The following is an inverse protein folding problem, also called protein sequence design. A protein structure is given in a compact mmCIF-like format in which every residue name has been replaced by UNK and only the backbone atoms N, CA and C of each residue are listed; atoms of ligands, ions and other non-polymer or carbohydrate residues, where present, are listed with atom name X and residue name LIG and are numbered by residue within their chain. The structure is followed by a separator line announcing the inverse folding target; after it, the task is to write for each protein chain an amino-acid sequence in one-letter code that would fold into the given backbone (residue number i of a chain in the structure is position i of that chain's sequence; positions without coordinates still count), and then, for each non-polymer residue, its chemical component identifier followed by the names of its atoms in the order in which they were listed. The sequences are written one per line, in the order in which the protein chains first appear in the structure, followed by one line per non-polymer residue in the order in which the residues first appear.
data_IF_237293501050
#
_entry.id   IF_237293501050
#
_cell.length_a   1.000
_cell.length_b   1.000
_cell.length_c   1.000
_cell.angle_alpha   90.00
_cell.angle_beta   90.00
_cell.angle_gamma   90.00
#
_symmetry.space_group_name_H-M   'P 1'
#
loop_
_entity.id
_entity.type
_entity.pdbx_description
1 polymer ?
#
# COMPACT_ATOMS: atom_id res chain seq x y z
N UNK A 1 -12.95 34.18 -31.46
CA UNK A 1 -12.49 32.70 -31.77
C UNK A 1 -12.61 31.98 -30.58
N UNK A 2 -13.13 31.04 -30.63
CA UNK A 2 -13.65 29.88 -29.88
C UNK A 2 -12.35 29.07 -29.40
N UNK A 3 -12.10 28.99 -27.83
CA UNK A 3 -10.58 28.17 -27.45
C UNK A 3 -10.96 26.93 -27.77
N UNK A 4 -10.24 26.50 -28.85
CA UNK A 4 -10.16 24.93 -29.05
C UNK A 4 -10.82 23.65 -27.87
N UNK A 5 -11.79 23.02 -28.76
CA UNK A 5 -11.88 21.20 -28.26
C UNK A 5 -10.07 21.26 -28.05
N UNK A 6 -9.90 20.91 -26.71
CA UNK A 6 -8.74 20.51 -26.60
C UNK A 6 -9.42 18.62 -26.51
N UNK A 7 -8.92 17.92 -27.82
CA UNK A 7 -9.12 16.74 -27.85
C UNK A 7 -8.31 15.95 -26.26
N UNK A 8 -9.34 15.46 -25.19
CA UNK A 8 -8.98 15.21 -23.83
C UNK A 8 -7.94 13.61 -24.48
N UNK A 9 -6.82 13.78 -23.79
CA UNK A 9 -5.75 12.75 -23.69
C UNK A 9 -5.71 12.16 -22.65
N UNK A 10 -5.17 10.62 -22.78
CA UNK A 10 -4.69 10.07 -21.53
C UNK A 10 -3.93 10.70 -20.91
N UNK A 11 -4.18 10.56 -19.25
CA UNK A 11 -3.73 11.32 -18.34
C UNK A 11 -4.66 12.88 -18.18
N UNK A 12 -5.24 13.41 -18.98
CA UNK A 12 -6.21 14.29 -18.52
C UNK A 12 -6.69 14.39 -17.20
N UNK A 13 -7.08 15.31 -16.61
CA UNK A 13 -8.12 14.89 -15.38
C UNK A 13 -9.32 14.69 -15.74
N UNK A 14 -10.38 13.59 -15.13
CA UNK A 14 -11.64 13.70 -16.25
C UNK A 14 -12.63 14.66 -15.01
N UNK A 15 -13.24 15.79 -15.74
CA UNK A 15 -13.83 16.81 -15.20
C UNK A 15 -15.13 16.57 -14.73
N UNK A 16 -15.80 15.06 -14.93
CA UNK A 16 -17.41 14.18 -14.82
C UNK A 16 -17.02 13.82 -13.30
N UNK A 17 -16.07 13.85 -12.77
CA UNK A 17 -15.47 13.42 -10.89
C UNK A 17 -16.04 14.53 -10.43
N UNK A 18 -16.67 14.24 -9.04
CA UNK A 18 -16.89 15.10 -8.20
C UNK A 18 -16.63 16.96 -8.87
N UNK A 19 -15.87 17.30 -8.15
CA UNK A 19 -15.44 18.82 -8.64
C UNK A 19 -14.30 19.13 -9.18
N UNK A 20 -14.76 19.38 -10.98
CA UNK A 20 -13.30 19.91 -12.05
C UNK A 20 -12.75 18.25 -11.34
N UNK A 21 -13.10 16.94 -11.58
CA UNK A 21 -12.30 16.14 -11.41
C UNK A 21 -11.34 15.46 -9.97
N UNK A 22 -12.07 16.37 -9.07
CA UNK A 22 -11.31 16.09 -7.49
C UNK A 22 -12.59 16.05 -6.86
N UNK A 23 -12.46 14.85 -5.43
CA UNK A 23 -13.27 14.71 -4.18
C UNK A 23 -12.35 14.60 -3.41
N UNK A 24 -12.34 15.93 -2.28
CA UNK A 24 -12.20 16.45 -1.19
C UNK A 24 -12.72 15.36 -0.18
N UNK A 25 -12.06 14.66 0.85
CA UNK A 25 -13.03 14.02 2.08
C UNK A 25 -13.79 15.25 2.86
N UNK A 26 -13.43 16.59 2.76
CA UNK A 26 -14.45 17.22 3.38
C UNK A 26 -15.89 17.54 2.87
N UNK A 27 -16.02 16.66 2.10
CA UNK A 27 -17.74 15.93 1.30
C UNK A 27 -18.47 14.75 2.58
N UNK A 28 -17.36 14.47 3.64
CA UNK A 28 -17.85 13.99 4.74
C UNK A 28 -18.67 14.68 5.76
N UNK A 29 -19.58 13.97 6.64
CA UNK A 29 -20.17 14.55 7.55
C UNK A 29 -19.70 15.39 8.59
N UNK A 30 -20.25 16.69 9.37
CA UNK A 30 -19.77 17.25 10.06
C UNK A 30 -19.36 16.89 11.72
N UNK A 31 -19.97 15.50 12.00
CA UNK A 31 -19.62 15.18 13.37
C UNK A 31 -18.33 14.36 12.97
N UNK A 32 -17.70 14.02 11.92
CA UNK A 32 -16.32 13.57 11.39
C UNK A 32 -15.54 14.70 11.51
N UNK A 33 -14.60 14.53 12.36
CA UNK A 33 -13.84 15.91 12.83
C UNK A 33 -12.97 16.11 11.23
N UNK A 34 -12.12 17.26 11.21
CA UNK A 34 -11.12 17.95 10.08
C UNK A 34 -9.99 17.23 9.55
N UNK A 35 -9.69 16.41 10.72
CA UNK A 35 -8.48 15.27 10.36
C UNK A 35 -9.35 13.95 9.25
N UNK A 36 -9.69 13.94 8.17
CA UNK A 36 -9.83 12.90 7.48
C UNK A 36 -8.49 12.49 6.91
N UNK A 37 -7.67 11.70 7.30
CA UNK A 37 -7.23 11.41 6.28
C UNK A 37 -7.55 9.76 5.80
N UNK A 38 -7.31 9.75 4.69
CA UNK A 38 -7.04 8.77 3.76
C UNK A 38 -6.12 7.64 3.77
N UNK A 39 -6.50 6.21 4.53
CA UNK A 39 -5.01 5.16 4.44
C UNK A 39 -5.69 4.07 3.34
N UNK A 40 -6.66 3.97 2.60
CA UNK A 40 -7.09 2.85 1.74
C UNK A 40 -8.17 2.90 0.59
N UNK A 41 -8.08 2.56 -0.53
CA UNK A 41 -9.22 3.02 -1.53
C UNK A 41 -9.02 1.50 -2.32
N UNK A 42 -10.23 0.99 -2.73
CA UNK A 42 -11.16 -0.10 -3.01
C UNK A 42 -11.91 0.28 -4.38
N UNK A 43 -12.00 -0.28 -5.43
CA UNK A 43 -13.14 -0.03 -6.36
C UNK A 43 -14.02 -1.37 -6.38
N UNK A 44 -15.21 -1.33 -5.74
CA UNK A 44 -15.98 -2.38 -5.92
C UNK A 44 -16.62 -2.72 -7.16
N UNK A 45 -17.28 -4.32 -7.05
CA UNK A 45 -17.56 -4.89 -8.25
C UNK A 45 -19.29 -3.84 -9.30
N UNK A 46 -19.63 -2.81 -8.29
CA UNK A 46 -20.60 -2.10 -8.66
C UNK A 46 -19.80 -0.68 -9.06
N UNK A 47 -18.73 -0.64 -9.31
CA UNK A 47 -18.13 0.61 -9.62
C UNK A 47 -18.15 1.36 -8.84
N UNK A 48 -18.74 1.59 -7.30
CA UNK A 48 -18.40 2.14 -6.10
C UNK A 48 -16.94 2.51 -5.53
N UNK A 49 -16.70 3.85 -5.07
CA UNK A 49 -15.22 3.42 -4.34
C UNK A 49 -15.34 3.77 -2.91
N UNK A 50 -14.67 2.88 -2.38
CA UNK A 50 -14.36 2.38 -0.75
C UNK A 50 -13.17 2.96 -0.45
N UNK A 51 -13.35 3.92 0.74
CA UNK A 51 -12.45 4.34 1.14
C UNK A 51 -12.04 4.02 2.37
N UNK A 52 -10.71 3.18 2.90
CA UNK A 52 -10.53 3.83 4.59
C UNK A 52 -10.09 4.76 5.36
N UNK A 53 -10.02 5.04 6.45
CA UNK A 53 -9.86 6.29 7.12
C UNK A 53 -9.14 6.21 8.42
N UNK A 54 -8.39 6.89 8.93
CA UNK A 54 -8.67 7.17 10.27
C UNK A 54 -8.80 9.00 10.40
N UNK A 55 -10.32 8.79 11.38
CA UNK A 55 -11.17 10.03 11.66
C UNK A 55 -11.41 10.22 13.66
N UNK A 56 -11.01 11.59 13.34
CA UNK A 56 -11.50 11.66 14.69
C UNK A 56 -12.83 11.88 14.27
N UNK A 57 -13.42 11.72 15.84
CA UNK A 57 -15.33 12.26 15.85
C UNK A 57 -15.05 13.67 16.44
N UNK A 58 -15.98 14.60 15.77
CA UNK A 58 -16.00 15.41 16.70
C UNK A 58 -16.86 15.97 17.57
N UNK A 59 -15.90 16.08 18.90
CA UNK A 59 -16.94 15.85 20.27
C UNK A 59 -18.32 17.64 20.06
N UNK A 60 -19.33 17.43 19.39
CA UNK A 60 -20.09 18.51 19.82
C UNK A 60 -20.88 17.50 21.14
N UNK A 61 -20.16 16.46 21.76
CA UNK A 61 -20.75 15.17 22.54
C UNK A 61 -19.49 14.27 23.34
N UNK A 62 -18.55 15.16 23.91
CA UNK A 62 -17.61 14.95 24.71
C UNK A 62 -15.86 14.80 24.34
N UNK A 63 -15.23 16.03 24.98
CA UNK A 63 -14.09 16.23 24.66
C UNK A 63 -13.05 15.05 24.99
N UNK A 64 -11.66 14.67 24.47
CA UNK A 64 -11.18 13.95 24.61
C UNK A 64 -11.31 12.14 23.79
N UNK A 65 -12.33 12.33 23.23
CA UNK A 65 -11.96 10.65 22.18
C UNK A 65 -11.12 10.12 22.03
N UNK A 66 -10.52 8.67 21.84
CA UNK A 66 -9.29 8.71 20.70
C UNK A 66 -9.44 9.22 19.32
N UNK A 67 -8.68 9.12 18.45
CA UNK A 67 -9.18 8.52 16.94
C UNK A 67 -10.05 7.41 16.75
N UNK A 68 -10.99 7.22 15.68
CA UNK A 68 -10.94 5.91 15.88
C UNK A 68 -11.22 5.78 13.62
N UNK A 69 -11.42 4.30 13.20
CA UNK A 69 -11.12 4.20 12.05
C UNK A 69 -12.31 4.61 11.44
N UNK A 70 -12.77 4.66 9.75
CA UNK A 70 -13.92 5.26 9.17
C UNK A 70 -13.96 4.31 8.07
N UNK A 71 -14.83 3.96 7.25
CA UNK A 71 -15.39 3.47 5.93
C UNK A 71 -15.60 4.00 5.46
N UNK A 72 -15.83 4.63 4.33
CA UNK A 72 -16.92 6.23 3.72
C UNK A 72 -17.23 5.43 2.13
N UNK A 73 -18.21 5.62 1.69
CA UNK A 73 -18.42 4.77 0.15
C UNK A 73 -19.02 6.30 -0.80
N UNK A 74 -18.24 6.07 -1.89
CA UNK A 74 -18.53 6.74 -2.92
C UNK A 74 -19.43 6.54 -4.26
N UNK A 75 -20.18 7.26 -4.79
CA UNK A 75 -20.95 6.40 -6.53
C UNK A 75 -19.44 7.04 -6.68
N UNK A 76 -19.46 5.85 -8.66
CA UNK A 76 -18.32 5.96 -9.70
C UNK A 76 -18.23 7.44 -9.80
N UNK A 77 -18.79 8.29 -9.27
CA UNK A 77 -18.53 9.76 -9.74
C UNK A 77 -18.16 10.61 -8.62
N UNK A 78 -18.52 10.09 -7.91
CA UNK A 78 -17.26 10.89 -6.43
C UNK A 78 -18.47 11.13 -5.53
N UNK A 79 -19.99 11.16 -5.73
CA UNK A 79 -21.12 11.45 -5.01
C UNK A 79 -21.20 10.64 -3.47
N UNK A 80 -20.65 11.16 -2.84
CA UNK A 80 -20.84 10.61 -0.97
C UNK A 80 -21.94 9.83 -1.11
N UNK A 81 -22.09 7.98 -0.75
CA UNK A 81 -23.16 7.35 -0.50
C UNK A 81 -23.92 7.54 0.48
N UNK A 82 -24.78 8.18 0.79
CA UNK A 82 -25.16 8.35 2.25
C UNK A 82 -26.07 7.72 3.06
N UNK A 83 -26.69 6.62 1.93
CA UNK A 83 -27.37 5.05 2.93
C UNK A 83 -26.22 4.48 2.97
N UNK A 84 -24.97 4.24 3.14
CA UNK A 84 -23.80 3.64 3.40
C UNK A 84 -23.73 3.90 4.91
N UNK A 85 -23.80 3.36 6.12
CA UNK A 85 -23.50 3.21 7.18
C UNK A 85 -24.47 4.57 7.85
N UNK A 86 -23.63 5.24 8.59
CA UNK A 86 -24.85 6.39 9.26
C UNK A 86 -24.06 8.07 8.26
N UNK A 87 -25.02 8.09 7.21
CA UNK A 87 -24.72 9.51 6.63
C UNK A 87 -23.40 9.54 6.21
N UNK A 88 -23.71 7.92 5.50
CA UNK A 88 -22.46 7.82 4.12
C UNK A 88 -20.85 7.22 4.76
N UNK A 89 -20.87 7.14 6.29
CA UNK A 89 -19.65 6.68 6.82
C UNK A 89 -20.30 5.25 8.05
N UNK A 90 -19.20 4.71 7.81
CA UNK A 90 -19.52 3.91 9.25
C UNK A 90 -18.07 3.89 10.23
N UNK A 91 -18.22 4.18 11.31
CA UNK A 91 -16.94 4.06 12.02
C UNK A 91 -17.04 3.52 12.96
N UNK A 92 -15.50 2.82 13.56
CA UNK A 92 -15.60 1.82 14.60
C UNK A 92 -14.05 1.95 15.19
N UNK A 93 -13.89 0.97 16.23
CA UNK A 93 -12.77 1.01 17.02
C UNK A 93 -11.96 -0.54 17.25
N UNK A 94 -10.66 -0.73 16.72
CA UNK A 94 -10.33 -2.45 17.41
C UNK A 94 -10.11 -2.82 18.65
N UNK A 95 -9.96 -1.27 19.68
CA UNK A 95 -10.27 -1.78 21.06
C UNK A 95 -11.24 -0.82 21.58
N UNK A 96 -12.27 -0.99 22.45
CA UNK A 96 -12.69 0.29 23.27
C UNK A 96 -11.64 1.24 23.68
N UNK A 97 -12.13 2.40 22.99
CA UNK A 97 -11.06 3.51 23.81
C UNK A 97 -9.31 3.52 23.59
N UNK A 98 -9.35 2.84 22.66
CA UNK A 98 -7.49 2.92 22.31
C UNK A 98 -8.23 3.29 20.79
N UNK A 99 -7.04 4.42 20.48
CA UNK A 99 -6.77 4.85 18.93
C UNK A 99 -6.69 3.86 18.06
N UNK A 100 -7.43 4.40 17.27
CA UNK A 100 -7.84 3.44 15.63
C UNK A 100 -7.39 3.90 14.29
N UNK A 101 -6.84 3.21 13.53
CA UNK A 101 -6.51 4.13 11.96
C UNK A 101 -6.71 2.90 11.70
N UNK A 102 -7.70 3.38 10.19
CA UNK A 102 -7.50 2.39 9.28
C UNK A 102 -7.34 1.93 8.22
N UNK A 103 -6.85 1.65 7.51
CA UNK A 103 -5.40 1.09 6.61
C UNK A 103 -5.96 0.33 5.14
N UNK A 104 -5.01 -0.28 4.52
CA UNK A 104 -5.01 -0.79 3.43
C UNK A 104 -6.69 -1.83 3.69
N UNK A 105 -7.46 -1.39 2.20
CA UNK A 105 -8.53 -2.61 2.01
C UNK A 105 -8.02 -3.66 1.20
N UNK A 106 -8.87 -4.28 1.45
CA UNK A 106 -9.18 -6.14 0.35
C UNK A 106 -10.28 -6.47 0.56
N UNK A 107 -11.41 -6.76 -0.89
CA UNK A 107 -12.43 -7.84 -0.91
C UNK A 107 -11.35 -9.05 -0.96
N UNK A 108 -12.09 -9.81 -0.49
CA UNK A 108 -12.27 -11.42 -0.06
C UNK A 108 -12.67 -11.82 -1.19
N UNK A 109 -12.03 -13.13 -1.39
CA UNK A 109 -13.01 -14.25 -2.79
C UNK A 109 -14.43 -14.33 -2.46
N UNK A 110 -14.74 -14.78 -1.12
CA UNK A 110 -16.28 -15.09 -0.38
C UNK A 110 -16.44 -13.32 -0.59
N UNK A 111 -16.55 -12.33 -0.85
CA UNK A 111 -17.29 -11.28 -1.17
C UNK A 111 -17.19 -10.18 0.16
N UNK A 112 -16.65 -10.62 1.54
CA UNK A 112 -16.22 -10.28 2.74
C UNK A 112 -15.48 -8.97 2.56
N UNK A 113 -15.39 -7.85 2.96
CA UNK A 113 -13.95 -6.91 3.26
C UNK A 113 -13.26 -7.08 4.19
N UNK A 114 -12.01 -7.10 3.94
CA UNK A 114 -11.02 -7.47 5.00
C UNK A 114 -10.26 -5.95 5.05
N UNK A 115 -9.94 -5.24 6.26
CA UNK A 115 -9.27 -4.17 6.61
C UNK A 115 -8.01 -4.31 7.62
N UNK A 116 -7.10 -3.71 7.18
CA UNK A 116 -6.23 -3.91 7.55
C UNK A 116 -5.71 -2.30 8.06
N UNK A 117 -4.98 -2.25 9.79
CA UNK A 117 -4.89 -0.99 10.63
C UNK A 117 -4.16 -0.97 11.30
N UNK A 118 -4.30 0.05 12.31
CA UNK A 118 -3.44 0.08 13.26
C UNK A 118 -4.21 0.45 14.80
N UNK A 119 -3.78 0.01 15.85
CA UNK A 119 -4.42 0.39 17.02
C UNK A 119 -3.36 0.88 17.70
N UNK A 120 -3.33 1.93 18.56
CA UNK A 120 -2.45 2.42 19.46
C UNK A 120 -2.93 2.21 21.13
N UNK A 121 -1.97 1.29 21.39
CA UNK A 121 -2.45 0.69 23.35
C UNK A 121 -1.64 1.48 24.03
N UNK A 122 -2.47 1.97 25.21
CA UNK A 122 -1.28 3.10 26.10
C UNK A 122 -0.70 1.69 26.68
N UNK A 123 0.34 2.10 26.78
CA UNK A 123 1.72 1.15 27.60
C UNK A 123 2.26 1.98 28.37
N UNK A 124 2.36 2.23 29.93
CA UNK A 124 3.20 3.29 30.75
C UNK A 124 3.21 4.67 30.40
N UNK A 125 2.21 5.01 29.88
CA UNK A 125 1.76 6.51 29.68
C UNK A 125 2.21 6.51 27.98
N UNK A 126 3.03 5.94 26.98
CA UNK A 126 3.12 5.68 25.56
C UNK A 126 2.39 5.35 24.99
N UNK A 127 1.44 5.86 23.84
CA UNK A 127 0.10 4.74 22.93
C UNK A 127 1.58 4.52 22.00
N UNK A 128 1.71 3.00 21.99
CA UNK A 128 2.40 1.51 21.10
C UNK A 128 1.48 1.29 20.01
N UNK A 129 1.97 1.39 18.59
CA UNK A 129 1.31 1.03 17.54
C UNK A 129 1.30 -0.64 17.37
N UNK A 130 -0.06 -0.80 17.58
CA UNK A 130 -0.32 -2.52 16.98
C UNK A 130 -1.27 -2.70 15.81
N UNK A 131 -0.42 -4.26 15.11
CA UNK A 131 -1.25 -4.52 14.37
C UNK A 131 -2.69 -4.54 14.37
N UNK A 132 -3.79 -4.14 13.78
CA UNK A 132 -5.18 -4.59 13.64
C UNK A 132 -5.76 -4.81 13.00
N UNK A 133 -6.72 -5.60 12.49
CA UNK A 133 -7.33 -5.99 11.30
C UNK A 133 -9.61 -5.69 11.93
N UNK A 134 -9.81 -5.64 10.77
CA UNK A 134 -11.26 -6.19 10.90
C UNK A 134 -11.96 -6.04 9.70
N UNK A 135 -13.36 -7.12 9.78
CA UNK A 135 -13.72 -7.77 8.65
C UNK A 135 -15.07 -7.73 8.92
N UNK A 136 -15.19 -7.13 7.71
CA UNK A 136 -16.73 -7.25 7.17
C UNK A 136 -17.73 -8.00 6.69
N UNK A 137 -19.18 -8.44 6.69
CA UNK A 137 -19.61 -9.29 5.72
C UNK A 137 -20.03 -8.44 4.15
N UNK A 138 -20.70 -9.01 3.08
CA UNK A 138 -20.48 -8.61 2.01
C UNK A 138 -21.44 -7.02 2.53
N UNK A 139 -22.44 -7.65 3.17
CA UNK A 139 -23.02 -6.41 3.72
C UNK A 139 -23.12 -5.20 4.27
N UNK A 140 -21.38 -5.21 4.21
CA UNK A 140 -20.68 -4.14 5.42
C UNK A 140 -21.21 -3.77 6.84
N UNK A 141 -21.44 -5.11 7.31
CA UNK A 141 -22.24 -5.15 8.77
C UNK A 141 -20.38 -5.71 9.28
N UNK A 142 -19.92 -5.46 10.44
CA UNK A 142 -18.77 -6.02 11.16
C UNK A 142 -18.95 -7.87 10.89
N UNK A 143 -18.04 -8.70 10.76
CA UNK A 143 -18.49 -10.31 10.45
C UNK A 143 -17.70 -10.70 12.14
N UNK A 144 -18.14 -10.63 13.31
CA UNK A 144 -18.55 -11.46 14.38
C UNK A 144 -17.86 -12.44 14.08
N UNK A 145 -17.86 -13.23 13.48
CA UNK A 145 -17.32 -14.58 13.03
C UNK A 145 -15.18 -14.40 13.05
N UNK A 146 -15.03 -13.43 12.64
CA UNK A 146 -13.67 -13.05 12.44
C UNK A 146 -12.97 -12.98 13.53
N UNK A 147 -11.80 -12.98 14.03
CA UNK A 147 -10.95 -12.89 15.29
C UNK A 147 -10.89 -13.48 16.35
N UNK A 148 -11.79 -14.48 16.15
CA UNK A 148 -11.61 -15.62 17.37
C UNK A 148 -12.83 -15.18 18.60
N UNK A 149 -12.71 -14.17 18.69
CA UNK A 149 -13.53 -13.41 19.60
C UNK A 149 -14.91 -12.96 20.34
N UNK A 150 -15.28 -13.40 18.85
CA UNK A 150 -16.76 -12.59 18.34
C UNK A 150 -16.92 -11.22 18.33
N UNK A 151 -15.98 -10.35 18.13
CA UNK A 151 -15.68 -8.79 17.54
C UNK A 151 -15.74 -8.66 16.05
N UNK A 152 -15.13 -9.30 15.14
CA UNK A 152 -15.03 -9.07 14.09
C UNK A 152 -13.43 -8.17 13.75
N UNK A 153 -12.79 -7.95 14.94
CA UNK A 153 -11.73 -7.37 15.33
C UNK A 153 -10.25 -8.50 15.28
N UNK A 154 -9.33 -7.91 14.76
CA UNK A 154 -8.18 -8.83 15.62
C UNK A 154 -7.22 -8.05 16.01
N UNK A 155 -6.19 -8.39 16.93
CA UNK A 155 -4.98 -7.19 17.32
C UNK A 155 -4.08 -8.29 17.62
N UNK A 156 -2.99 -8.06 16.61
CA UNK A 156 -1.63 -8.87 16.50
C UNK A 156 -1.22 -8.24 17.72
N UNK A 157 -1.20 -7.91 19.01
CA UNK A 157 0.34 -7.24 20.09
C UNK A 157 1.59 -7.13 18.94
N UNK A 158 2.59 -6.31 19.58
CA UNK A 158 4.03 -6.60 19.84
C UNK A 158 4.43 -7.22 20.65
N UNK A 159 5.84 -7.69 20.63
CA UNK A 159 6.47 -7.59 21.56
C UNK A 159 6.95 -6.43 22.53
N UNK A 160 7.28 -6.61 23.88
CA UNK A 160 7.74 -5.42 24.51
C UNK A 160 9.26 -5.17 24.09
N UNK A 161 9.91 -5.48 23.20
CA UNK A 161 10.86 -4.61 22.44
C UNK A 161 10.72 -4.55 20.98
N UNK A 162 9.24 -4.59 20.56
CA UNK A 162 8.93 -4.29 18.72
C UNK A 162 8.12 -3.27 18.61
N UNK A 163 8.59 -1.75 18.03
CA UNK A 163 7.29 -1.12 17.56
C UNK A 163 6.71 -1.48 16.01
N UNK A 164 5.74 -1.69 16.08
CA UNK A 164 4.94 -2.10 14.67
C UNK A 164 5.17 -0.54 13.61
N UNK A 165 5.13 -0.82 12.43
CA UNK A 165 5.25 0.66 11.61
C UNK A 165 3.98 0.27 10.64
N UNK A 166 3.10 0.84 10.49
CA UNK A 166 1.76 0.93 10.28
C UNK A 166 1.47 1.13 8.63
N UNK A 167 2.81 2.21 8.31
CA UNK A 167 2.76 2.72 7.11
C UNK A 167 3.08 1.38 5.72
N UNK A 168 3.90 0.52 6.52
CA UNK A 168 4.09 -0.42 5.36
C UNK A 168 3.45 -1.97 5.33
N UNK A 169 2.28 -1.44 5.84
CA UNK A 169 1.77 -2.76 5.65
C UNK A 169 0.71 -3.17 4.53
N UNK A 170 0.73 -4.13 4.32
CA UNK A 170 0.11 -4.77 3.04
C UNK A 170 0.02 -6.25 3.32
N UNK A 171 -1.29 -6.38 2.40
CA UNK A 171 -2.31 -7.72 2.51
C UNK A 171 -2.61 -8.15 0.96
N UNK A 172 -2.75 -9.67 1.05
CA UNK A 172 -2.63 -10.20 -0.03
C UNK A 172 -3.15 -11.52 -0.02
N UNK A 173 -4.30 -12.11 -0.95
CA UNK A 173 -4.99 -13.43 -0.25
C UNK A 173 -4.56 -14.86 -1.30
N UNK A 174 -4.18 -15.92 -0.38
CA UNK A 174 -3.99 -16.91 -1.41
C UNK A 174 -4.97 -17.73 -1.90
N UNK A 175 -5.10 -18.22 -3.07
CA UNK A 175 -5.76 -19.08 -3.88
C UNK A 175 -6.69 -19.70 -2.97
N UNK A 176 -6.07 -20.49 -1.51
CA UNK A 176 -6.41 -21.21 -0.76
C UNK A 176 -7.36 -20.51 0.36
N UNK A 177 -7.57 -19.19 0.22
CA UNK A 177 -8.49 -18.41 1.30
C UNK A 177 -7.68 -17.77 2.31
N UNK A 178 -6.50 -18.38 2.42
CA UNK A 178 -5.57 -17.34 3.53
C UNK A 178 -5.27 -16.69 3.16
N UNK A 179 -4.51 -15.44 3.87
CA UNK A 179 -4.48 -14.12 4.42
C UNK A 179 -2.98 -13.85 4.86
N UNK A 180 -2.28 -13.51 3.73
CA UNK A 180 -0.52 -13.06 3.66
C UNK A 180 -0.62 -11.11 4.16
N UNK A 181 0.00 -11.25 5.16
CA UNK A 181 0.26 -9.60 5.72
C UNK A 181 1.66 -9.16 6.11
N UNK A 182 2.09 -8.57 5.07
CA UNK A 182 3.65 -8.25 5.16
C UNK A 182 3.87 -6.75 6.39
N UNK A 183 4.34 -6.40 6.96
CA UNK A 183 4.65 -5.43 7.55
C UNK A 183 6.09 -5.27 8.04
N UNK A 184 7.09 -4.10 8.46
CA UNK A 184 8.04 -3.85 8.99
C UNK A 184 7.56 -3.76 10.85
N UNK A 185 8.33 -3.69 12.03
CA UNK A 185 8.94 -3.75 12.96
C UNK A 185 9.87 -3.18 13.15
N UNK A 186 10.47 -2.17 14.53
CA UNK A 186 11.87 -1.96 14.71
C UNK A 186 12.39 -2.21 16.03
N UNK A 187 12.99 -2.29 16.57
CA UNK A 187 13.77 -2.04 17.95
C UNK A 187 13.37 -1.22 19.09
N UNK A 188 12.71 -1.54 19.96
CA UNK A 188 12.61 -0.13 20.66
C UNK A 188 13.95 0.54 21.44
N UNK A 189 13.86 1.87 21.12
CA UNK A 189 14.97 2.70 21.35
C UNK A 189 16.16 2.62 19.89
N UNK A 190 15.62 1.66 19.26
CA UNK A 190 16.47 1.81 17.87
C UNK A 190 15.51 1.51 16.86
N UNK A 191 15.49 2.71 16.13
CA UNK A 191 14.42 2.87 14.51
C UNK A 191 15.71 2.27 13.55
N UNK A 192 16.52 2.32 13.72
CA UNK A 192 17.15 1.57 12.44
C UNK A 192 17.54 0.08 12.60
N UNK A 193 17.07 -0.47 13.47
CA UNK A 193 16.90 -1.86 13.65
C UNK A 193 15.62 -2.07 13.36
N UNK A 194 15.48 -2.61 12.34
CA UNK A 194 14.00 -3.07 11.27
C UNK A 194 13.65 -4.73 11.03
N UNK A 195 12.86 -5.39 11.01
CA UNK A 195 12.74 -6.38 11.03
C UNK A 195 11.42 -6.59 9.94
N UNK A 196 11.82 -7.05 8.90
CA UNK A 196 10.13 -7.41 8.29
C UNK A 196 9.33 -8.72 8.48
N UNK A 197 7.94 -8.71 8.77
CA UNK A 197 7.80 -9.63 8.74
C UNK A 197 6.48 -9.96 8.14
N UNK A 198 6.38 -11.45 7.76
CA UNK A 198 5.11 -12.02 6.90
C UNK A 198 4.62 -13.01 7.93
N UNK A 199 3.15 -12.22 8.71
CA UNK A 199 1.97 -13.14 8.85
C UNK A 199 1.00 -14.06 7.52
N UNK A 200 0.98 -15.06 8.42
CA UNK A 200 -0.24 -15.73 7.74
C UNK A 200 -1.41 -16.14 8.94
N UNK A 201 -2.69 -16.10 7.94
CA UNK A 201 -3.78 -16.03 8.55
C UNK A 201 -4.78 -16.61 8.32
N UNK A 202 -5.16 -17.69 8.38
CA UNK A 202 -6.97 -18.46 7.91
C UNK A 202 -7.72 -16.94 8.00
N UNK A 203 -8.92 -17.61 6.67
CA UNK A 203 -9.86 -17.01 6.35
C UNK A 203 -10.68 -16.02 7.34
N UNK A 204 -10.83 -16.78 8.81
CA UNK A 204 -11.32 -16.45 9.67
C UNK A 204 -10.79 -15.28 11.17
N UNK A 205 -9.42 -15.22 10.55
CA UNK A 205 -8.76 -14.34 11.20
C UNK A 205 -7.25 -15.05 12.49
N UNK A 206 -7.61 -16.22 12.57
CA UNK A 206 -6.61 -17.13 12.99
C UNK A 206 -5.35 -17.04 12.33
N UNK A 207 -4.21 -16.89 13.13
CA UNK A 207 -2.92 -17.34 12.93
C UNK A 207 -3.01 -18.81 12.49
N UNK A 208 -2.23 -19.27 11.00
CA UNK A 208 -2.04 -20.13 10.79
C UNK A 208 -0.68 -20.88 11.04
N UNK A 209 -0.46 -21.71 12.40
CA UNK A 209 0.43 -22.05 12.88
C UNK A 209 1.45 -23.24 12.08
N UNK A 210 0.47 -23.72 10.60
CA UNK A 210 1.33 -24.66 9.78
C UNK A 210 2.36 -23.82 9.25
N UNK A 211 2.11 -22.53 9.12
CA UNK A 211 2.74 -21.89 8.24
C UNK A 211 4.02 -21.04 9.83
N UNK A 212 5.31 -21.82 9.37
CA UNK A 212 6.38 -21.06 10.34
C UNK A 212 6.37 -21.82 11.85
N UNK A 213 5.36 -22.78 11.82
CA UNK A 213 4.75 -23.05 13.20
C UNK A 213 4.17 -22.17 13.79
N UNK A 214 3.96 -21.14 13.55
CA UNK A 214 3.06 -20.00 14.51
C UNK A 214 2.41 -18.72 13.75
N UNK A 215 2.52 -18.85 12.45
CA UNK A 215 1.91 -18.36 11.41
C UNK A 215 2.38 -16.49 11.39
N UNK A 216 3.98 -16.43 11.69
CA UNK A 216 4.51 -15.08 11.88
C UNK A 216 6.19 -15.93 11.60
N UNK A 217 7.14 -15.07 10.04
CA UNK A 217 7.95 -15.44 9.97
C UNK A 217 8.77 -14.01 9.71
N UNK A 218 9.59 -14.18 10.32
CA UNK A 218 10.72 -12.78 10.81
C UNK A 218 11.48 -13.18 9.17
N UNK A 219 11.90 -11.73 7.78
CA UNK A 219 12.65 -12.00 6.67
C UNK A 219 14.21 -11.60 7.44
N UNK A 220 14.79 -12.66 7.04
CA UNK A 220 16.53 -12.50 7.62
C UNK A 220 17.34 -12.49 6.45
N UNK A 221 18.72 -11.94 5.99
CA UNK A 221 19.40 -11.33 5.01
C UNK A 221 20.88 -12.91 5.38
N UNK A 222 21.41 -13.33 4.64
CA UNK A 222 23.02 -14.14 5.30
C UNK A 222 23.27 -13.34 6.23
N UNK A 223 23.13 -12.27 6.86
CA UNK A 223 23.54 -11.19 8.28
C UNK A 223 22.36 -11.48 9.11
N UNK A 224 22.04 -12.90 10.57
CA UNK A 224 20.95 -12.40 11.00
C UNK A 224 20.48 -11.40 11.38
N UNK A 225 21.66 -10.15 11.72
CA UNK A 225 21.46 -8.95 12.60
C UNK A 225 21.21 -8.07 11.20
N UNK A 226 21.01 -8.55 10.19
CA UNK A 226 20.75 -7.03 9.19
C UNK A 226 19.35 -6.63 9.28
N UNK A 227 18.98 -5.60 9.40
CA UNK A 227 17.63 -4.71 9.17
C UNK A 227 17.48 -5.45 7.84
N UNK A 228 15.58 -5.29 8.30
CA UNK A 228 15.02 -6.01 6.89
C UNK A 228 14.11 -5.37 7.17
N UNK A 229 13.17 -4.58 6.04
CA UNK A 229 11.81 -4.16 5.86
C UNK A 229 11.45 -4.62 4.38
N UNK A 230 9.82 -5.57 4.69
CA UNK A 230 8.75 -5.97 3.85
C UNK A 230 8.16 -5.03 3.71
N UNK A 231 7.46 -4.82 2.39
CA UNK A 231 6.61 -3.63 2.24
C UNK A 231 5.51 -4.26 1.13
N UNK A 232 5.99 -5.54 -0.05
CA UNK A 232 4.92 -6.09 -0.58
C UNK A 232 5.30 -7.27 -0.67
N UNK A 233 3.85 -8.46 -0.69
CA UNK A 233 3.93 -9.17 -0.83
C UNK A 233 2.75 -9.92 -1.90
N UNK A 234 3.13 -11.29 -2.72
CA UNK A 234 2.05 -11.75 -3.85
C UNK A 234 1.77 -12.94 -3.61
N UNK A 235 1.17 -13.53 -3.77
CA UNK A 235 0.94 -15.28 -3.81
C UNK A 235 0.82 -15.63 -5.33
N UNK A 236 1.65 -16.88 -5.50
CA UNK A 236 2.03 -17.41 -6.54
C UNK A 236 0.77 -18.59 -6.92
N UNK A 237 1.10 -19.21 -8.20
CA UNK A 237 0.44 -20.55 -7.93
C UNK A 237 1.01 -21.55 -7.68
N UNK A 238 0.83 -22.61 -7.22
CA UNK A 238 1.01 -23.50 -6.15
C UNK A 238 1.82 -23.25 -4.50
N UNK A 239 0.53 -22.18 -4.34
CA UNK A 239 1.06 -21.90 -2.61
C UNK A 239 2.65 -21.08 -2.68
N UNK A 240 3.47 -20.90 -3.51
CA UNK A 240 4.69 -20.08 -3.69
C UNK A 240 4.03 -18.14 -3.01
N UNK A 241 5.13 -18.01 -2.93
CA UNK A 241 4.98 -16.42 -2.25
C UNK A 241 6.25 -15.73 -1.90
N UNK A 242 6.10 -14.44 -3.25
CA UNK A 242 6.99 -13.79 -3.27
C UNK A 242 6.87 -12.46 -2.47
N UNK A 243 8.11 -11.97 -2.22
CA UNK A 243 7.97 -10.88 -1.24
C UNK A 243 9.15 -9.99 -1.52
N UNK A 244 8.60 -8.32 -1.45
CA UNK A 244 9.61 -7.39 -1.70
C UNK A 244 9.91 -6.73 -0.95
N UNK A 245 10.73 -5.87 -0.33
CA UNK A 245 11.77 -4.72 0.39
C UNK A 245 12.60 -4.48 0.49
N UNK A 246 13.84 -4.59 1.59
CA UNK A 246 14.99 -3.99 1.34
C UNK A 246 15.82 -5.25 2.79
N UNK A 247 17.35 -5.37 2.72
CA UNK A 247 17.91 -5.65 3.36
C UNK A 247 19.36 -4.99 3.97
N UNK A 248 19.71 -4.82 4.44
CA UNK A 248 20.81 -4.01 5.07
C UNK A 248 21.92 -4.63 5.76
N UNK A 249 23.09 -4.96 4.25
CA UNK A 249 24.03 -5.71 5.18
C UNK A 249 25.09 -4.99 5.43
N UNK A 250 25.62 -5.55 6.77
CA UNK A 250 26.72 -4.15 7.10
C UNK A 250 28.22 -4.82 6.99
N UNK A 251 29.18 -4.07 6.49
CA UNK A 251 28.85 -2.55 6.85
C UNK A 251 28.34 -1.85 5.34
N UNK A 252 27.78 -2.41 4.70
CA UNK A 252 27.08 -1.87 3.55
C UNK A 252 25.68 -1.00 4.05
N UNK A 253 25.52 -0.82 2.69
CA UNK A 253 23.75 0.21 2.42
C UNK A 253 22.45 -0.62 2.16
N UNK A 254 21.25 -0.81 2.64
CA UNK A 254 20.25 -1.42 1.90
C UNK A 254 20.24 -1.75 0.86
N UNK A 255 19.96 -2.51 0.91
CA UNK A 255 19.80 -3.57 -0.57
C UNK A 255 18.31 -3.84 -0.89
N UNK A 256 17.69 -3.62 -2.13
CA UNK A 256 16.57 -3.66 -2.71
C UNK A 256 16.55 -5.08 -2.93
N UNK A 257 15.39 -5.75 -2.25
CA UNK A 257 15.37 -7.60 -2.17
C UNK A 257 13.77 -8.53 -2.87
N UNK A 258 14.01 -9.17 -3.07
CA UNK A 258 12.81 -10.09 -3.57
C UNK A 258 13.50 -11.21 -3.09
N UNK A 259 12.13 -11.82 -2.57
CA UNK A 259 12.62 -13.15 -1.68
C UNK A 259 11.41 -14.26 -2.22
N UNK A 260 11.52 -15.17 -1.81
CA UNK A 260 10.30 -16.32 -2.61
C UNK A 260 10.36 -17.47 -1.22
N UNK A 261 9.14 -18.24 -0.59
CA UNK A 261 9.05 -18.63 0.22
C UNK A 261 7.92 -20.05 -0.64
N UNK A 262 8.14 -20.73 0.23
CA UNK A 262 7.23 -21.96 -0.05
C UNK A 262 5.84 -21.77 1.07
N UNK A 263 4.79 -22.34 0.64
CA UNK A 263 3.89 -22.13 1.18
C UNK A 263 3.52 -22.52 2.65
N UNK A 264 4.68 -23.09 3.17
CA UNK A 264 5.25 -23.37 4.59
C UNK A 264 5.56 -22.09 5.46
N UNK A 265 6.54 -21.05 4.56
CA UNK A 265 7.17 -20.49 4.89
C UNK A 265 8.81 -20.65 4.93
N UNK A 266 8.95 -21.84 4.68
CA UNK A 266 10.76 -21.96 4.62
C UNK A 266 10.91 -21.51 2.68
N UNK A 267 12.67 -21.21 2.85
CA UNK A 267 12.99 -20.51 2.03
C UNK A 267 12.86 -21.14 0.16
N UNK A 268 12.35 -20.77 -0.69
CA UNK A 268 12.56 -21.29 -1.73
C UNK A 268 14.11 -21.26 -2.24
N UNK A 269 15.13 -21.92 -2.11
CA UNK A 269 16.15 -21.89 -2.46
C UNK A 269 16.53 -22.16 -4.30
N UNK A 270 15.51 -22.82 -5.02
CA UNK A 270 15.44 -22.72 -6.33
C UNK A 270 14.90 -21.43 -7.34
N UNK A 271 14.40 -20.16 -6.48
CA UNK A 271 14.08 -18.30 -6.77
C UNK A 271 15.62 -18.27 -6.54
N UNK A 272 15.79 -17.43 -7.74
CA UNK A 272 16.98 -16.38 -7.91
C UNK A 272 17.81 -16.99 -8.57
N UNK A 273 19.21 -16.58 -8.34
CA UNK A 273 20.70 -16.74 -8.99
C UNK A 273 20.92 -17.63 -7.91
N UNK A 274 22.14 -18.88 -8.32
CA UNK A 274 22.89 -19.98 -7.58
C UNK A 274 23.52 -19.37 -6.36
N UNK A 275 24.16 -18.05 -6.62
CA UNK A 275 25.04 -17.58 -5.58
C UNK A 275 24.15 -16.73 -4.65
N UNK A 276 22.31 -16.58 -4.80
CA UNK A 276 21.96 -15.84 -4.04
C UNK A 276 20.44 -16.77 -3.87
N UNK A 277 20.49 -18.09 -3.23
CA UNK A 277 19.13 -19.00 -3.53
C UNK A 277 18.28 -18.42 -2.57
N UNK A 278 17.05 -18.41 -2.96
CA UNK A 278 16.00 -18.03 -2.50
C UNK A 278 15.43 -16.38 -2.46
N UNK A 279 16.75 -15.41 -2.67
CA UNK A 279 16.66 -14.41 -3.35
C UNK A 279 17.51 -13.64 -4.30
N UNK A 280 16.74 -12.20 -4.41
CA UNK A 280 17.25 -11.84 -6.09
C UNK A 280 17.34 -10.14 -5.33
N UNK A 281 18.53 -9.91 -5.15
CA UNK A 281 19.02 -8.71 -4.65
C UNK A 281 19.56 -7.60 -5.68
N UNK A 282 19.00 -6.06 -5.61
CA UNK A 282 19.17 -5.15 -6.71
C UNK A 282 20.30 -3.96 -5.90
N UNK A 283 21.13 -4.21 -6.41
CA UNK A 283 22.51 -2.72 -5.68
C UNK A 283 22.14 -2.20 -7.16
N UNK A 284 22.35 -0.89 -6.51
CA UNK A 284 22.72 0.10 -7.72
C UNK A 284 23.56 0.70 -7.20
N UNK A 285 24.77 0.85 -7.71
CA UNK A 285 26.02 1.97 -7.85
C UNK A 285 26.56 2.80 -6.51
N UNK A 286 26.23 2.35 -5.59
CA UNK A 286 26.15 2.69 -3.28
C UNK A 286 25.37 3.43 -3.46
N UNK A 287 23.96 3.33 -3.63
CA UNK A 287 22.99 4.10 -3.29
C UNK A 287 22.35 3.04 -2.35
N UNK A 288 21.78 3.83 -1.47
CA UNK A 288 20.35 3.16 -0.54
C UNK A 288 19.51 2.54 -1.67
N UNK A 289 19.14 1.30 -1.94
CA UNK A 289 17.53 0.82 -2.59
C UNK A 289 16.45 0.33 -1.58
N UNK A 290 15.41 0.19 -2.16
CA UNK A 290 14.15 -0.22 -1.84
C UNK A 290 13.19 -0.66 -2.51
N UNK A 291 12.27 -1.54 -2.70
CA UNK A 291 11.00 -2.04 -3.23
C UNK A 291 9.91 -1.67 -2.13
N UNK A 292 8.78 -0.94 -2.82
CA UNK A 292 7.32 -0.90 -1.57
C UNK A 292 6.25 -1.45 -2.41
N UNK A 293 6.30 -1.51 -3.77
CA UNK A 293 5.08 -2.57 -4.51
C UNK A 293 5.85 -3.77 -5.07
N UNK A 294 4.79 -4.78 -5.63
CA UNK A 294 5.13 -5.61 -6.48
C UNK A 294 3.97 -6.33 -7.25
N UNK A 295 4.34 -5.67 -8.74
CA UNK A 295 2.80 -5.75 -9.73
C UNK A 295 3.17 -7.42 -9.87
N UNK A 296 1.91 -8.42 -10.20
CA UNK A 296 2.11 -9.67 -11.20
C UNK A 296 2.03 -9.35 -12.84
N UNK A 297 2.46 -9.79 -13.27
CA UNK A 297 2.72 -9.85 -14.65
C UNK A 297 2.74 -11.10 -15.20
N UNK A 298 2.39 -11.15 -16.71
CA UNK A 298 2.02 -12.42 -17.21
C UNK A 298 3.37 -13.43 -17.16
N UNK A 299 4.62 -12.61 -17.39
CA UNK A 299 6.31 -13.54 -17.64
C UNK A 299 6.81 -13.73 -16.42
N UNK A 300 6.00 -12.64 -14.85
CA UNK A 300 6.51 -12.94 -13.85
C UNK A 300 6.30 -11.68 -13.32
N UNK A 301 7.06 -10.54 -12.56
CA UNK A 301 6.59 -9.29 -12.07
C UNK A 301 7.20 -8.31 -12.65
N UNK A 302 6.80 -6.92 -11.69
CA UNK A 302 7.60 -5.87 -11.81
C UNK A 302 7.38 -5.01 -10.24
N UNK A 303 9.02 -5.38 -9.87
CA UNK A 303 8.99 -4.51 -8.20
C UNK A 303 9.43 -3.32 -8.80
N UNK A 304 8.58 -2.26 -8.03
CA UNK A 304 8.80 -0.49 -7.95
C UNK A 304 9.12 -0.33 -6.55
N UNK A 305 10.26 0.81 -6.71
CA UNK A 305 10.34 1.32 -5.42
C UNK A 305 11.54 2.81 -5.96
N UNK A 306 12.75 2.65 -5.10
CA UNK A 306 14.00 4.25 -4.65
C UNK A 306 14.59 3.28 -4.72
N UNK A 307 16.05 4.26 -5.41
CA UNK A 307 17.27 4.25 -5.76
C UNK A 307 17.96 5.57 -4.72
N UNK A 308 18.72 5.69 -3.84
CA UNK A 308 19.01 6.78 -3.67
C UNK A 308 18.27 7.08 -2.22
N UNK A 309 19.42 8.28 -1.25
CA UNK A 309 19.18 8.21 0.35
C UNK A 309 18.02 9.05 0.96
N UNK A 310 17.10 9.29 1.89
CA UNK A 310 16.76 9.89 2.67
C UNK A 310 17.45 10.89 3.12
N UNK A 311 18.75 11.71 2.65
CA UNK A 311 19.39 12.28 3.47
C UNK A 311 18.92 13.84 3.18
N UNK A 312 19.22 14.96 4.11
CA UNK A 312 18.96 16.35 3.89
C UNK A 312 19.61 17.05 2.38
N UNK A 313 18.69 16.77 1.31
CA UNK A 313 19.93 17.67 0.40
C UNK A 313 20.04 16.54 -1.13
N UNK A 314 19.38 15.39 -0.55
CA UNK A 314 19.27 14.46 -1.71
C UNK A 314 18.08 13.55 -2.34
N UNK A 315 17.78 13.63 -3.16
CA UNK A 315 16.61 12.82 -3.63
C UNK A 315 16.12 11.62 -4.16
N UNK A 316 15.25 10.87 -3.58
CA UNK A 316 15.40 9.39 -3.83
C UNK A 316 14.97 9.70 -5.65
N UNK A 317 15.62 8.52 -6.25
CA UNK A 317 14.73 8.16 -8.15
C UNK A 317 14.09 7.00 -7.71
N UNK A 318 12.88 7.23 -8.35
CA UNK A 318 12.07 6.16 -8.91
C UNK A 318 13.06 4.50 -9.38
N UNK A 319 12.67 3.68 -9.12
CA UNK A 319 13.32 2.58 -9.30
C UNK A 319 12.32 1.36 -10.18
N UNK A 320 12.40 0.39 -11.14
CA UNK A 320 11.97 -0.44 -11.43
C UNK A 320 12.58 -1.71 -11.86
N UNK A 321 11.70 -2.91 -11.99
CA UNK A 321 12.79 -3.89 -12.18
C UNK A 321 11.89 -5.05 -12.42
N UNK A 322 12.08 -5.15 -13.67
CA UNK A 322 10.93 -7.04 -14.43
C UNK A 322 11.68 -7.96 -14.16
N UNK A 323 11.00 -9.10 -13.41
CA UNK A 323 11.89 -10.24 -12.69
C UNK A 323 11.16 -11.44 -12.89
N UNK A 324 11.19 -12.65 -13.38
CA UNK A 324 11.02 -13.62 -14.24
C UNK A 324 10.09 -14.01 -12.55
N UNK A 325 8.97 -15.43 -13.09
CA UNK A 325 8.60 -16.20 -11.79
C UNK A 325 9.78 -17.16 -11.11
N UNK A 326 10.58 -17.47 -11.26
CA UNK A 326 11.76 -17.93 -11.02
C UNK A 326 12.69 -17.00 -10.71
N UNK A 327 12.61 -15.68 -10.52
CA UNK A 327 13.64 -14.48 -9.58
C UNK A 327 15.17 -14.49 -10.63
N UNK A 328 14.94 -14.56 -11.93
CA UNK A 328 16.13 -14.49 -13.12
C UNK A 328 15.39 -12.73 -13.13
N UNK A 329 16.15 -11.75 -13.83
CA UNK A 329 15.85 -10.80 -14.79
C UNK A 329 15.34 -10.92 -15.96
N UNK A 330 13.89 -9.93 -16.17
CA UNK A 330 13.33 -10.58 -17.15
C UNK A 330 13.46 -9.63 -18.41
N UNK A 331 14.58 -9.69 -19.43
CA UNK A 331 15.56 -9.42 -20.77
C UNK A 331 14.38 -8.53 -21.87
N UNK A 332 13.20 -8.16 -21.17
CA UNK A 332 12.09 -7.89 -22.27
C UNK A 332 11.83 -6.59 -20.82
N UNK A 333 12.53 -6.73 -19.95
CA UNK A 333 12.19 -5.08 -19.10
C UNK A 333 13.41 -4.93 -19.03
N UNK A 334 13.45 -3.42 -19.96
CA UNK A 334 14.75 -3.01 -19.63
C UNK A 334 15.95 -3.24 -19.81
N UNK A 335 16.11 -4.31 -20.74
CA UNK A 335 17.24 -5.55 -20.90
C UNK A 335 17.85 -6.31 -19.75
N UNK A 336 16.56 -6.31 -19.14
CA UNK A 336 16.96 -7.46 -17.67
C UNK A 336 17.61 -6.36 -16.29
N UNK A 337 17.84 -4.92 -16.41
CA UNK A 337 19.08 -3.75 -15.80
C UNK A 337 17.78 -3.28 -14.77
N UNK A 338 18.12 -2.46 -14.14
CA UNK A 338 17.34 -1.48 -12.95
C UNK A 338 16.74 -0.30 -13.82
N UNK A 339 15.61 -0.23 -14.00
CA UNK A 339 15.05 1.17 -14.91
C UNK A 339 15.08 2.39 -13.49
N UNK A 340 16.23 3.30 -13.45
CA UNK A 340 15.90 3.89 -12.61
C UNK A 340 15.47 5.52 -13.19
N UNK A 341 14.26 6.10 -12.72
CA UNK A 341 13.38 6.91 -13.43
C UNK A 341 13.20 8.29 -12.67
N UNK A 342 13.79 9.30 -13.24
CA UNK A 342 13.46 10.60 -12.67
C UNK A 342 13.12 11.56 -13.73
N UNK A 343 12.22 12.29 -13.34
CA UNK A 343 11.12 13.60 -13.87
C UNK A 343 12.32 14.99 -13.61
N UNK A 344 12.71 15.70 -12.42
CA UNK A 344 12.92 16.31 -11.69
C UNK A 344 14.39 16.28 -10.85
N UNK A 345 15.67 17.24 -11.07
CA UNK A 345 16.77 17.17 -10.44
C UNK A 345 15.83 17.70 -8.91
N UNK A 346 14.95 17.93 -8.50
CA UNK A 346 14.83 19.17 -7.06
C UNK A 346 13.55 17.74 -6.00
N UNK A 347 12.88 17.02 -7.21
CA UNK A 347 11.75 16.20 -6.56
C UNK A 347 11.85 14.62 -6.33
N UNK A 348 12.11 13.84 -5.46
CA UNK A 348 11.72 12.89 -4.94
C UNK A 348 10.72 11.78 -5.90
N UNK A 349 11.50 11.01 -6.84
CA UNK A 349 10.63 10.58 -7.35
C UNK A 349 10.42 8.70 -6.86
N UNK A 350 9.60 8.57 -5.62
CA UNK A 350 10.27 6.96 -4.95
C UNK A 350 8.43 6.80 -5.20
N UNK A 351 8.62 5.19 -6.13
CA UNK A 351 6.84 4.82 -6.54
C UNK A 351 6.52 4.31 -5.40
N UNK A 352 5.53 4.91 -4.99
CA UNK A 352 4.76 4.29 -3.77
C UNK A 352 4.13 3.20 -3.75
N UNK A 353 3.16 3.38 -5.02
CA UNK A 353 1.89 1.82 -5.32
C UNK A 353 1.81 2.50 -7.12
N UNK A 354 1.06 1.26 -7.63
CA UNK A 354 1.01 1.15 -9.10
C UNK A 354 -0.28 -0.19 -9.46
N UNK A 355 -0.09 -0.16 -10.45
CA UNK A 355 -1.09 -1.55 -11.04
C UNK A 355 -0.64 -1.39 -12.86
N UNK A 356 -0.53 -2.80 -12.82
CA UNK A 356 -1.19 -3.22 -14.34
C UNK A 356 -2.31 -3.00 -15.09
N UNK A 357 -2.64 -2.52 -15.93
CA UNK A 357 -3.47 -2.41 -16.35
C UNK A 357 -3.80 -3.92 -17.38
N UNK A 358 -5.10 -3.88 -18.14
CA UNK A 358 -5.26 -5.42 -18.41
C UNK A 358 -4.16 -5.77 -20.23
N UNK A 359 -3.93 -4.25 -20.85
CA UNK A 359 -3.55 -3.90 -22.30
C UNK A 359 -1.82 -4.61 -21.47
N UNK A 360 -1.36 -4.52 -20.41
CA UNK A 360 0.04 -5.05 -20.33
C UNK A 360 0.80 -3.25 -19.42
N UNK A 361 -0.10 -2.34 -19.54
CA UNK A 361 0.89 -1.34 -19.34
C UNK A 361 1.00 -1.01 -17.88
N UNK A 362 1.90 0.02 -17.53
CA UNK A 362 1.88 0.05 -15.84
C UNK A 362 1.09 1.53 -15.92
N UNK A 363 1.06 1.62 -14.19
CA UNK A 363 0.52 2.80 -13.98
C UNK A 363 1.24 2.77 -12.38
N UNK A 364 2.04 4.00 -12.47
CA UNK A 364 2.59 4.31 -11.28
C UNK A 364 2.27 5.20 -10.47
N UNK A 365 2.43 5.75 -8.88
CA UNK A 365 2.09 6.62 -8.25
C UNK A 365 3.13 7.06 -7.62
N UNK A 366 4.25 7.98 -7.60
CA UNK A 366 4.95 8.72 -6.55
C UNK A 366 5.08 9.53 -5.10
N UNK A 367 5.53 9.63 -4.44
CA UNK A 367 5.45 10.02 -3.18
C UNK A 367 6.15 11.45 -3.13
N UNK A 368 5.67 12.27 -2.36
CA UNK A 368 6.34 13.42 -2.07
C UNK A 368 5.82 14.57 -2.80
N UNK A 369 6.04 14.81 -4.10
CA UNK A 369 5.61 15.62 -4.97
C UNK A 369 5.20 14.71 -6.40
N UNK A 370 3.56 14.11 -6.44
CA UNK A 370 3.46 13.08 -6.57
C UNK A 370 3.31 13.18 -8.39
N UNK A 371 4.15 12.44 -9.14
CA UNK A 371 3.89 11.90 -10.48
C UNK A 371 2.81 10.61 -10.35
N UNK A 372 1.79 10.92 -11.67
CA UNK A 372 1.14 9.35 -11.99
C UNK A 372 1.76 9.29 -13.44
N UNK A 373 1.96 8.11 -13.62
CA UNK A 373 2.69 7.81 -15.12
C UNK A 373 2.43 6.73 -15.23
N UNK A 374 2.62 6.29 -16.16
CA UNK A 374 1.54 5.27 -17.38
C UNK A 374 3.42 4.65 -18.16
N UNK A 375 3.31 3.23 -18.38
CA UNK A 375 4.93 2.56 -18.53
C UNK A 375 4.59 1.65 -19.37
N UNK A 376 4.99 1.11 -20.70
CA UNK A 376 4.98 0.08 -21.83
C UNK A 376 5.29 -1.15 -20.95
N UNK A 377 5.06 -2.07 -21.28
CA UNK A 377 4.97 -3.86 -20.52
C UNK A 377 6.94 -3.88 -20.69
N UNK A 378 7.43 -3.23 -21.57
CA UNK A 378 8.67 -3.23 -21.49
C UNK A 378 9.56 -2.14 -20.59
N UNK A 379 9.27 -1.45 -20.17
CA UNK A 379 9.52 -0.65 -19.02
C UNK A 379 9.59 0.66 -19.60
N UNK A 380 9.78 1.33 -21.09
CA UNK A 380 9.40 2.54 -21.69
C UNK A 380 8.44 3.30 -21.33
N UNK A 381 9.07 5.09 -21.35
CA UNK A 381 7.43 5.63 -21.11
C UNK A 381 6.45 4.98 -22.28
N UNK A 382 4.97 5.55 -22.15
CA UNK A 382 4.17 5.73 -22.67
C UNK A 382 3.77 7.31 -22.77
N UNK A 383 4.28 7.07 -23.81
CA UNK A 383 4.00 9.09 -24.58
C UNK A 383 3.37 9.27 -24.82
N UNK A 384 2.02 8.51 -25.10
CA UNK A 384 0.66 8.74 -24.96
C UNK A 384 -0.22 9.57 -23.63
N UNK A 385 0.31 9.10 -22.73
CA UNK A 385 -0.12 9.33 -21.13
C UNK A 385 0.83 10.70 -20.66
N UNK A 386 -0.22 12.24 -20.55
CA UNK A 386 0.46 13.02 -20.05
C UNK A 386 1.12 13.96 -20.88
N UNK A 387 2.35 13.96 -20.17
CA UNK A 387 3.83 14.51 -21.39
C UNK A 387 4.62 13.77 -20.97
N UNK A 388 5.16 12.90 -21.84
CA UNK A 388 6.26 11.87 -22.10
C UNK A 388 6.02 10.82 -21.20
N UNK A 389 4.57 10.28 -20.94
CA UNK A 389 4.45 9.08 -19.42
C UNK A 389 3.69 9.64 -18.39
N UNK A 390 3.45 10.86 -18.11
CA UNK A 390 3.43 11.37 -16.71
C UNK A 390 2.51 12.56 -16.71
N UNK A 391 2.08 12.81 -15.53
CA UNK A 391 1.31 13.97 -14.94
C UNK A 391 1.74 14.15 -13.76
N UNK A 392 2.18 15.57 -13.54
CA UNK A 392 2.88 15.85 -12.39
C UNK A 392 1.91 16.64 -11.91
N UNK A 393 1.23 16.06 -10.38
CA UNK A 393 0.46 16.51 -9.74
C UNK A 393 1.07 17.72 -8.70
N UNK A 394 0.24 18.69 -9.06
CA UNK A 394 0.62 19.78 -8.10
C UNK A 394 0.44 19.93 -6.49
N UNK A 395 0.74 19.12 -6.17
CA UNK A 395 0.30 18.87 -4.41
C UNK A 395 1.77 18.84 -4.12
N UNK A 396 1.64 19.49 -2.88
CA UNK A 396 2.81 19.54 -1.92
C UNK A 396 2.65 18.59 -0.48
N UNK A 397 3.49 17.78 -0.20
CA UNK A 397 3.93 16.97 1.21
C UNK A 397 2.85 15.76 0.75
N UNK A 398 2.64 14.81 0.19
CA UNK A 398 1.64 13.86 -0.08
C UNK A 398 2.70 12.75 0.29
N UNK A 399 2.16 12.45 1.46
CA UNK A 399 3.27 11.21 2.00
C UNK A 399 2.44 9.86 1.63
N UNK A 400 1.41 9.89 1.21
CA UNK A 400 0.91 8.39 1.05
C UNK A 400 0.28 8.94 -0.05
N UNK A 401 0.32 7.90 -1.55
CA UNK A 401 -0.35 8.06 -2.42
C UNK A 401 -0.89 6.60 -2.92
N UNK A 402 -2.27 6.55 -3.28
CA UNK A 402 -2.78 5.17 -3.82
C UNK A 402 -3.39 5.04 -5.16
N UNK A 403 -3.08 4.56 -6.15
CA UNK A 403 -3.85 4.18 -7.65
C UNK A 403 -3.90 2.95 -8.02
N UNK A 404 -5.33 3.43 -8.40
CA UNK A 404 -6.22 2.13 -8.26
C UNK A 404 -6.96 2.05 -9.87
N UNK A 405 -6.75 0.65 -10.86
CA UNK A 405 -7.61 0.70 -11.74
C UNK A 405 -9.20 0.77 -11.61
N UNK A 406 -9.56 1.12 -13.00
CA UNK A 406 -11.12 0.95 -12.97
C UNK A 406 -11.80 0.16 -14.00
N UNK A 407 -12.92 -0.29 -13.73
CA UNK A 407 -14.04 -1.44 -15.17
C UNK A 407 -13.97 -0.17 -16.07
N UNK A 408 -13.88 1.08 -16.06
CA UNK A 408 -13.97 2.41 -16.96
C UNK A 408 -13.06 2.41 -18.02
N UNK A 409 -11.75 2.01 -17.79
CA UNK A 409 -10.51 2.40 -18.05
C UNK A 409 -10.20 3.52 -17.38
N UNK A 410 -9.98 4.17 -16.42
CA UNK A 410 -10.23 5.29 -15.72
C UNK A 410 -9.04 5.31 -14.88
N UNK A 411 -8.42 6.26 -14.24
CA UNK A 411 -7.37 6.16 -13.37
C UNK A 411 -7.95 6.77 -12.10
N UNK A 412 -7.86 6.20 -11.10
CA UNK A 412 -8.40 7.24 -9.69
C UNK A 412 -6.95 7.10 -8.94
N UNK A 413 -6.95 8.08 -8.49
CA UNK A 413 -5.10 8.75 -7.91
C UNK A 413 -5.93 9.27 -6.13
N UNK A 414 -5.78 8.77 -5.46
CA UNK A 414 -5.84 9.11 -4.12
C UNK A 414 -4.65 9.52 -3.02
N UNK A 415 -4.85 10.60 -2.58
CA UNK A 415 -3.75 10.66 -1.51
C UNK A 415 -4.32 11.80 -0.14
N UNK A 416 -3.45 11.93 0.72
CA UNK A 416 -3.43 13.12 1.69
C UNK A 416 -2.68 14.00 1.13
N UNK A 417 -3.82 15.03 0.97
CA UNK A 417 -3.12 16.35 0.28
C UNK A 417 -2.68 17.37 1.47
N UNK A 418 -1.48 18.45 1.53
CA UNK A 418 -1.23 19.24 2.59
C UNK A 418 -1.88 20.34 2.31
N UNK A 419 -2.51 21.38 3.54
CA UNK A 419 -3.22 22.56 3.36
C UNK A 419 -3.21 23.58 4.49
N UNK A 420 -3.92 24.67 4.12
CA UNK A 420 -3.75 25.63 5.74
C UNK A 420 -4.10 25.01 6.91
N UNK A 421 -5.33 23.78 7.02
CA UNK A 421 -6.02 23.29 8.12
C UNK A 421 -5.76 22.05 8.37
N UNK A 422 -4.29 21.85 7.39
CA UNK A 422 -3.58 20.49 8.32
C UNK A 422 -3.75 18.89 6.71
N UNK A 423 -3.53 17.97 6.78
CA UNK A 423 -3.45 16.87 5.95
C UNK A 423 -4.76 16.27 5.26
N UNK A 424 -5.68 16.42 4.16
CA UNK A 424 -6.90 15.84 4.46
C UNK A 424 -6.55 15.22 3.25
N UNK A 425 -7.80 13.74 2.94
CA UNK A 425 -7.46 12.91 1.86
C UNK A 425 -8.04 13.07 0.48
N UNK A 426 -7.65 13.37 -0.34
CA UNK A 426 -8.06 13.88 -1.69
C UNK A 426 -8.43 12.56 -3.02
N UNK A 427 -9.04 12.60 -3.54
CA UNK A 427 -9.50 11.59 -4.85
C UNK A 427 -9.62 12.64 -5.94
N UNK A 428 -8.60 12.26 -7.11
CA UNK A 428 -8.20 12.29 -8.20
C UNK A 428 -8.39 11.25 -9.44
N UNK A 429 -10.01 11.82 -10.37
CA UNK A 429 -9.97 11.01 -11.31
C UNK A 429 -9.51 11.37 -13.07
N UNK A 430 -8.31 10.68 -13.70
CA UNK A 430 -7.86 10.66 -14.84
C UNK A 430 -8.39 9.78 -15.96
N UNK A 431 -8.19 10.31 -17.16
CA UNK A 431 -8.33 9.68 -18.09
C UNK A 431 -7.46 8.72 -18.27
N UNK A 432 -7.79 7.50 -19.10
CA UNK A 432 -7.52 6.36 -18.90
C UNK A 432 -5.89 5.87 -19.77
#
# INVERSE_FOLDING_TARGET
MNPKNSTRRAGDLDTTFGTDGEVSLSILPTYIGTDRLLQGVLILPDNKILVGLGVSINPLIGFGAPPSYGLARLSPDGILDKDFGVDGVITDNFRPKESSKGGRLLRLEDGRLFMLGSVGINEGGTSIPHLAMACYTEDYKLDTTFGGEGTGHLVIENSSTEIYMSRYANVTQQADGKLLICTEYHEWGNAYKTTGILYRLHTNGTLDTTFNGNGRLEIKGQDPDAATGLKACLAQAGGKIVVVGHICFQPGLGTAVIARFHNDGTLDKTFGRRNSPGYHTVPVGGLWTQFNNLLSTPRGFVATGKAGEDEPGTVSQGMMVGITKEGLEDLDFNDGKPLITKYTSETETSWSDGYMQPDGKLVLSSAGRPFLSRWLSNGSPDTEFGTDGAVLIRDTGVRSAFVVSRPDSKILWAANVGGIGGSIGSLRRYLG
#
